data_IF_754660107539
#
_entry.id   IF_754660107539
#
_cell.length_a   1.000
_cell.length_b   1.000
_cell.length_c   1.000
_cell.angle_alpha   90.00
_cell.angle_beta   90.00
_cell.angle_gamma   90.00
#
_symmetry.space_group_name_H-M   'P 1'
#
loop_
_entity.id
_entity.type
_entity.pdbx_description
1 polymer ?
#
# COMPACT_ATOMS: atom_id res chain seq x y z
N UNK A 1 24.19 -2.96 -10.81
CA UNK A 1 24.02 -1.63 -9.63
C UNK A 1 22.33 -1.50 -9.83
N UNK A 2 21.80 -1.43 -8.41
CA UNK A 2 20.19 -1.07 -8.54
C UNK A 2 19.91 0.43 -9.02
N UNK A 3 19.42 0.38 -10.31
CA UNK A 3 18.52 1.68 -10.46
C UNK A 3 18.01 2.74 -9.53
N UNK A 4 17.96 4.34 -9.61
CA UNK A 4 17.40 4.97 -8.41
C UNK A 4 16.21 4.62 -8.44
N UNK A 5 15.42 4.29 -9.26
CA UNK A 5 13.88 4.13 -9.27
C UNK A 5 13.73 2.37 -8.00
N UNK A 6 14.60 1.62 -8.33
CA UNK A 6 14.25 0.54 -7.55
C UNK A 6 15.09 0.69 -6.13
N UNK A 7 15.84 1.81 -6.10
CA UNK A 7 16.42 1.81 -4.37
C UNK A 7 15.36 2.75 -4.00
N UNK A 8 14.58 3.37 -4.58
CA UNK A 8 13.64 4.14 -3.88
C UNK A 8 12.25 3.31 -4.03
N UNK A 9 12.39 2.65 -4.27
CA UNK A 9 11.25 1.45 -4.07
C UNK A 9 11.13 0.51 -3.06
N UNK A 10 12.38 0.40 -2.88
CA UNK A 10 12.91 -0.44 -1.54
C UNK A 10 12.89 -0.06 -0.37
N UNK A 11 13.32 1.66 -0.15
CA UNK A 11 13.09 2.64 0.67
C UNK A 11 12.00 2.88 1.17
N UNK A 12 10.79 2.92 0.88
CA UNK A 12 9.42 3.30 1.04
C UNK A 12 9.02 1.53 1.31
N UNK A 13 9.07 0.38 1.02
CA UNK A 13 9.11 -1.03 0.97
C UNK A 13 9.53 -0.45 2.91
N UNK A 14 11.14 -0.59 3.37
CA UNK A 14 10.82 -0.47 4.54
C UNK A 14 10.60 -0.31 5.50
N UNK A 15 10.23 1.34 5.15
CA UNK A 15 9.33 2.26 6.01
C UNK A 15 8.04 1.26 6.39
N UNK A 16 7.56 1.24 5.14
CA UNK A 16 5.99 0.61 5.05
C UNK A 16 6.25 -0.46 6.09
N UNK A 17 7.39 -1.64 6.39
CA UNK A 17 7.45 -2.42 7.46
C UNK A 17 7.51 -2.09 8.61
N UNK A 18 8.05 -1.01 8.69
CA UNK A 18 8.33 -0.14 10.00
C UNK A 18 6.89 0.12 10.16
N UNK A 19 6.84 0.90 9.61
CA UNK A 19 5.20 1.72 10.17
C UNK A 19 4.01 0.61 10.73
N UNK A 20 4.11 -0.57 9.63
CA UNK A 20 2.94 -1.29 10.12
C UNK A 20 3.24 -2.63 10.74
N UNK A 21 4.44 -2.36 11.49
CA UNK A 21 4.41 -3.58 11.90
C UNK A 21 4.97 -4.84 11.24
N UNK A 22 5.37 -5.17 10.03
CA UNK A 22 5.32 -6.02 9.06
C UNK A 22 6.98 -6.40 9.63
N UNK A 23 6.50 -8.00 10.19
CA UNK A 23 7.89 -8.70 10.27
C UNK A 23 8.72 -9.33 9.34
N UNK A 24 9.74 -9.93 9.22
CA UNK A 24 10.83 -10.44 7.93
C UNK A 24 10.36 -11.64 8.08
N UNK A 25 9.59 -12.46 9.12
CA UNK A 25 9.33 -13.66 8.73
C UNK A 25 7.93 -13.69 8.24
N UNK A 26 6.79 -12.85 7.83
CA UNK A 26 5.66 -12.81 7.36
C UNK A 26 6.12 -12.62 6.38
N UNK A 27 7.23 -11.53 5.86
CA UNK A 27 7.52 -11.68 4.07
C UNK A 27 8.11 -13.00 3.67
N UNK A 28 8.80 -13.01 4.34
CA UNK A 28 9.65 -14.64 4.13
C UNK A 28 9.17 -15.71 4.00
N UNK A 29 7.79 -15.95 4.59
CA UNK A 29 6.75 -16.87 4.93
C UNK A 29 5.96 -16.63 3.84
N UNK A 30 5.56 -15.34 2.69
CA UNK A 30 4.86 -15.31 1.96
C UNK A 30 5.73 -15.38 0.59
N UNK A 31 6.87 -14.82 0.23
CA UNK A 31 7.51 -15.34 -0.90
C UNK A 31 8.45 -16.57 -1.25
N UNK A 32 8.16 -16.90 -0.22
CA UNK A 32 8.82 -18.35 0.10
C UNK A 32 10.86 -18.34 -0.27
N UNK A 33 11.01 -17.65 1.22
CA UNK A 33 12.15 -17.51 1.00
C UNK A 33 12.25 -17.03 2.53
N UNK A 34 14.05 -17.42 2.59
CA UNK A 34 14.71 -17.19 4.40
C UNK A 34 14.63 -15.65 4.71
N UNK A 35 14.12 -15.39 6.32
CA UNK A 35 13.76 -14.42 6.57
C UNK A 35 15.57 -13.70 6.92
N UNK A 36 16.52 -14.34 6.37
CA UNK A 36 17.84 -13.89 6.44
C UNK A 36 18.22 -13.22 5.09
N UNK A 37 16.98 -13.57 3.89
CA UNK A 37 17.34 -13.60 2.77
C UNK A 37 16.64 -11.72 2.52
N UNK A 38 15.67 -11.58 3.55
CA UNK A 38 14.41 -10.55 3.34
C UNK A 38 14.95 -9.88 4.13
N UNK A 39 15.70 -9.96 5.09
CA UNK A 39 16.57 -8.67 5.92
C UNK A 39 17.91 -8.00 5.15
N UNK A 40 18.63 -9.01 4.40
CA UNK A 40 19.26 -8.50 3.58
C UNK A 40 19.14 -7.64 2.45
N UNK A 41 18.11 -7.92 1.80
CA UNK A 41 17.44 -7.31 0.73
C UNK A 41 17.12 -5.81 1.68
N UNK A 42 15.85 -5.59 2.70
CA UNK A 42 15.50 -4.48 3.22
C UNK A 42 16.92 -3.65 3.96
N UNK A 43 17.60 -4.01 4.01
CA UNK A 43 19.17 -3.38 4.45
C UNK A 43 20.19 -2.76 3.60
N UNK A 44 19.27 -2.98 2.07
CA UNK A 44 20.19 -2.55 1.18
C UNK A 44 21.65 -3.32 0.68
N UNK A 45 22.07 -4.13 1.78
CA UNK A 45 23.46 -4.99 1.17
C UNK A 45 23.61 -5.88 0.00
N UNK A 46 24.52 -5.29 -0.89
CA UNK A 46 25.00 -6.05 -1.80
C UNK A 46 23.94 -5.85 -3.09
N UNK A 47 22.77 -4.61 -3.37
CA UNK A 47 21.92 -5.76 -3.84
C UNK A 47 22.30 -5.54 -5.89
N UNK A 48 21.51 -6.70 -6.10
CA UNK A 48 21.47 -6.52 -7.69
C UNK A 48 19.29 -6.50 -7.84
N UNK A 49 19.25 -6.05 -9.42
CA UNK A 49 17.74 -6.71 -9.11
C UNK A 49 17.90 -8.30 -9.35
N UNK A 50 16.50 -8.35 -8.56
CA UNK A 50 16.25 -10.17 -8.51
C UNK A 50 14.92 -9.75 -8.38
N UNK A 51 14.27 -11.23 -8.67
CA UNK A 51 12.46 -11.38 -8.55
C UNK A 51 12.33 -11.72 -6.90
N UNK A 52 13.53 -11.84 -6.23
CA UNK A 52 13.12 -12.25 -4.62
C UNK A 52 12.77 -10.03 -4.23
N UNK A 53 13.76 -9.53 -4.85
CA UNK A 53 13.46 -8.18 -4.13
C UNK A 53 12.01 -7.80 -4.92
N UNK A 54 12.33 -7.77 -5.87
CA UNK A 54 10.46 -7.35 -7.02
C UNK A 54 9.76 -7.85 -5.73
N UNK A 55 9.36 -9.26 -5.48
CA UNK A 55 8.75 -10.05 -4.94
C UNK A 55 8.16 -9.90 -3.17
N UNK A 56 9.37 -9.23 -2.57
CA UNK A 56 9.26 -8.33 -1.48
C UNK A 56 8.83 -6.81 -1.56
N UNK A 57 9.64 -6.25 -2.70
CA UNK A 57 8.47 -4.99 -2.52
C UNK A 57 7.16 -5.43 -3.06
N UNK A 58 6.46 -6.10 -3.95
CA UNK A 58 5.68 -6.28 -4.78
C UNK A 58 4.67 -7.52 -3.18
N UNK A 59 5.04 -7.48 -2.00
CA UNK A 59 4.13 -8.08 -0.88
C UNK A 59 3.81 -6.92 -0.20
N UNK A 60 4.82 -5.98 -0.04
CA UNK A 60 4.98 -4.94 1.04
C UNK A 60 3.83 -3.79 0.29
N UNK A 61 3.66 -3.50 -1.20
CA UNK A 61 2.93 -3.20 -2.12
C UNK A 61 1.31 -3.41 -1.87
N UNK A 62 1.20 -4.67 -1.87
CA UNK A 62 -0.37 -5.34 -1.99
C UNK A 62 -0.57 -5.07 -0.57
N UNK A 63 0.34 -4.77 0.89
CA UNK A 63 -0.41 -3.99 1.74
C UNK A 63 -0.62 -2.79 0.99
N UNK A 64 -0.61 -2.03 0.12
CA UNK A 64 -0.93 -0.73 0.11
C UNK A 64 -2.50 -0.10 -0.58
N UNK A 65 -3.01 -1.47 -0.56
CA UNK A 65 -4.37 -1.27 -1.07
C UNK A 65 -5.46 -0.67 -0.20
N UNK A 66 -5.50 -0.03 0.89
CA UNK A 66 -6.22 0.63 1.68
C UNK A 66 -6.40 1.97 1.87
N UNK A 67 -7.03 2.86 1.97
CA UNK A 67 -7.06 4.22 3.26
C UNK A 67 -7.56 3.41 4.08
N UNK A 68 -6.38 3.56 5.37
CA UNK A 68 -7.44 2.88 6.71
C UNK A 68 -8.01 3.89 7.03
N UNK A 69 -9.44 3.26 7.94
CA UNK A 69 -10.08 3.80 8.45
C UNK A 69 -10.03 4.91 9.33
N UNK A 70 -9.00 4.87 9.92
CA UNK A 70 -8.37 5.80 10.71
C UNK A 70 -7.84 7.29 10.00
N UNK A 71 -7.11 6.56 8.69
CA UNK A 71 -6.96 7.92 7.95
C UNK A 71 -7.99 8.69 6.85
N UNK A 72 -8.82 8.11 6.59
CA UNK A 72 -10.33 8.56 6.32
C UNK A 72 -11.04 9.10 7.39
N UNK A 73 -10.64 9.09 8.76
CA UNK A 73 -11.56 9.52 10.17
C UNK A 73 -10.34 11.06 10.01
N UNK A 74 -9.37 10.84 9.78
CA UNK A 74 -8.50 12.02 9.84
C UNK A 74 -8.23 12.65 8.96
N UNK A 75 -9.08 12.71 7.75
CA UNK A 75 -9.18 13.96 6.54
C UNK A 75 -10.68 14.60 6.87
N UNK A 76 -10.04 15.72 7.50
CA UNK A 76 -11.58 16.77 7.82
C UNK A 76 -12.09 16.89 6.63
N UNK A 77 -11.48 17.07 5.58
CA UNK A 77 -12.48 17.99 4.44
C UNK A 77 -12.92 16.87 3.60
N UNK A 78 -12.68 15.34 3.96
CA UNK A 78 -13.40 14.37 3.35
C UNK A 78 -14.43 14.12 4.29
N UNK A 79 -14.54 13.88 5.81
CA UNK A 79 -15.28 13.99 6.63
C UNK A 79 -16.54 14.58 6.74
N UNK A 80 -16.03 16.44 6.75
CA UNK A 80 -16.88 17.37 6.56
C UNK A 80 -17.45 17.07 5.56
N UNK A 81 -17.38 16.88 4.02
CA UNK A 81 -18.15 16.51 2.74
C UNK A 81 -18.90 15.66 2.82
N UNK A 82 -18.58 14.83 3.64
CA UNK A 82 -19.11 13.18 4.14
C UNK A 82 -20.61 13.58 4.92
N UNK A 83 -20.52 14.34 6.15
CA UNK A 83 -21.13 14.94 6.91
C UNK A 83 -22.31 15.94 6.23
N UNK A 84 -21.89 16.68 5.59
CA UNK A 84 -22.69 18.20 4.58
C UNK A 84 -23.83 17.12 3.83
N UNK A 85 -23.29 16.03 3.51
CA UNK A 85 -24.07 15.60 2.06
C UNK A 85 -24.80 14.19 2.58
N UNK A 86 -24.17 13.57 3.96
CA UNK A 86 -25.32 12.73 4.56
C UNK A 86 -26.43 13.05 5.89
N UNK A 87 -27.74 12.66 5.49
CA UNK A 87 -29.04 13.09 5.54
C UNK A 87 -29.35 12.26 7.08
N UNK A 88 -28.50 11.51 7.36
CA UNK A 88 -28.50 10.81 8.61
C UNK A 88 -29.56 9.33 8.21
N UNK A 89 -29.65 9.36 7.32
CA UNK A 89 -30.72 8.18 7.16
C UNK A 89 -29.72 7.11 6.41
N UNK A 90 -30.58 5.69 6.60
CA UNK A 90 -29.81 4.40 6.23
C UNK A 90 -29.62 4.23 4.58
N UNK A 91 -30.70 4.69 4.36
CA UNK A 91 -31.05 4.92 2.46
C UNK A 91 -30.31 6.25 1.85
N UNK A 92 -29.79 7.07 2.44
CA UNK A 92 -28.80 7.69 1.84
C UNK A 92 -27.51 7.23 1.72
N UNK A 93 -26.87 7.08 3.05
CA UNK A 93 -26.00 6.44 3.45
C UNK A 93 -25.63 5.11 2.48
N UNK A 94 -26.26 4.26 1.48
CA UNK A 94 -26.17 3.52 0.80
C UNK A 94 -26.27 3.95 -0.35
N UNK A 95 -27.01 5.14 -0.72
CA UNK A 95 -26.88 6.27 -1.97
C UNK A 95 -25.54 6.57 -2.09
N UNK A 96 -24.87 7.11 -1.28
CA UNK A 96 -24.03 8.13 -1.27
C UNK A 96 -22.56 7.24 -1.24
N UNK A 97 -22.74 5.65 -0.44
CA UNK A 97 -21.58 4.99 -0.78
C UNK A 97 -21.67 4.18 -1.71
N UNK A 98 -22.74 4.63 -2.69
CA UNK A 98 -22.86 3.83 -4.44
C UNK A 98 -22.04 4.31 -5.57
N UNK A 99 -22.43 5.96 -4.80
CA UNK A 99 -21.35 7.21 -5.87
C UNK A 99 -20.07 6.61 -5.39
N UNK A 100 -19.96 6.67 -4.10
CA UNK A 100 -18.33 6.84 -3.89
C UNK A 100 -17.70 5.89 -4.41
N UNK A 101 -17.65 4.62 -4.31
CA UNK A 101 -17.44 3.44 -4.99
C UNK A 101 -17.14 3.48 -6.45
N UNK A 102 -18.78 4.26 -7.23
CA UNK A 102 -18.17 4.62 -8.55
C UNK A 102 -17.48 5.29 -8.50
N UNK A 103 -16.94 6.28 -8.09
CA UNK A 103 -15.60 6.96 -8.44
C UNK A 103 -14.12 6.53 -7.95
N UNK A 104 -14.23 5.32 -7.36
CA UNK A 104 -13.01 4.60 -7.73
C UNK A 104 -12.84 4.09 -9.30
N UNK A 105 -13.82 3.98 -10.09
CA UNK A 105 -13.62 3.72 -11.32
C UNK A 105 -12.68 4.39 -11.90
N UNK A 106 -12.49 6.07 -11.47
CA UNK A 106 -12.22 6.86 -12.11
C UNK A 106 -10.75 7.08 -11.69
N UNK A 107 -10.59 6.21 -10.65
CA UNK A 107 -8.37 6.02 -10.81
C UNK A 107 -7.67 6.20 -11.41
N UNK A 108 -7.12 7.14 -11.53
CA UNK A 108 -5.80 6.67 -12.88
C UNK A 108 -4.87 5.14 -12.21
N UNK A 109 -5.16 4.12 -13.16
CA UNK A 109 -4.24 3.09 -12.95
C UNK A 109 -3.13 3.22 -12.97
N UNK A 110 -1.97 2.60 -12.24
CA UNK A 110 -0.68 3.10 -12.58
C UNK A 110 -0.16 2.23 -13.67
N UNK A 111 0.09 3.22 -14.45
CA UNK A 111 0.80 3.18 -16.21
C UNK A 111 1.97 2.10 -15.90
N UNK A 112 1.56 0.22 -15.73
CA UNK A 112 2.56 -0.55 -15.86
C UNK A 112 2.90 -0.74 -16.99
N UNK A 113 4.39 0.09 -17.58
CA UNK A 113 4.94 -0.21 -19.11
C UNK A 113 5.53 -1.75 -18.80
N UNK A 114 5.00 -2.10 -20.11
CA UNK A 114 5.76 -3.36 -21.09
C UNK A 114 7.09 -3.15 -21.02
#
# INVERSE_FOLDING_TARGET
MLETASLARLLNAREACRQRGISQAQIASAVGASQSQVSRILNGRGLRRSRLLEDVCLYVERFEVGVTADAVRGNEELVDALRSAWDGSAGHAKALSTVIRSLSALRPTPISRL
#
